data_IF_121181459390
#
_entry.id   IF_121181459390
#
_cell.length_a   1.000
_cell.length_b   1.000
_cell.length_c   1.000
_cell.angle_alpha   90.00
_cell.angle_beta   90.00
_cell.angle_gamma   90.00
#
_symmetry.space_group_name_H-M   'P 1'
#
loop_
_entity.id
_entity.type
_entity.pdbx_description
1 polymer ?
#
# COMPACT_ATOMS: atom_id res chain seq x y z
N UNK A 1 11.69 -78.73 27.56
CA UNK A 1 12.40 -77.42 28.68
C UNK A 1 11.78 -76.19 28.03
N UNK A 2 10.65 -75.75 28.65
CA UNK A 2 9.47 -74.55 28.26
C UNK A 2 10.73 -73.28 28.47
N UNK A 3 10.42 -72.22 27.99
CA UNK A 3 10.66 -70.81 28.37
C UNK A 3 9.79 -69.78 28.76
N UNK A 4 9.83 -69.53 29.61
CA UNK A 4 8.60 -68.32 30.00
C UNK A 4 8.90 -67.45 29.01
N UNK A 5 7.77 -67.02 28.75
CA UNK A 5 7.41 -65.56 28.04
C UNK A 5 6.72 -64.84 29.07
N UNK A 6 7.56 -63.70 29.75
CA UNK A 6 6.99 -62.68 30.45
C UNK A 6 6.71 -61.61 29.55
N UNK A 7 5.20 -61.42 29.44
CA UNK A 7 4.48 -60.73 28.37
C UNK A 7 4.34 -59.12 29.71
N UNK A 8 5.18 -58.22 29.48
CA UNK A 8 5.16 -56.95 29.75
C UNK A 8 3.87 -55.96 29.34
N UNK A 9 2.85 -55.71 29.68
CA UNK A 9 2.32 -54.86 29.09
C UNK A 9 3.21 -53.68 29.25
N UNK A 10 2.92 -52.85 28.13
CA UNK A 10 3.41 -51.34 27.97
C UNK A 10 2.11 -50.73 27.76
N UNK A 11 1.76 -49.59 29.03
CA UNK A 11 1.07 -49.23 28.91
C UNK A 11 1.31 -47.74 28.06
N UNK A 12 1.09 -47.33 26.77
CA UNK A 12 1.40 -46.31 26.44
C UNK A 12 0.28 -45.26 27.17
N UNK A 13 0.89 -44.48 28.17
CA UNK A 13 -0.17 -43.62 28.31
C UNK A 13 -0.29 -41.95 27.70
N UNK A 14 -1.33 -42.11 26.32
CA UNK A 14 -1.32 -40.67 25.36
C UNK A 14 -1.51 -39.83 26.10
N UNK A 15 -0.57 -38.81 26.52
CA UNK A 15 -0.68 -37.77 26.61
C UNK A 15 -1.24 -37.22 25.47
N UNK A 16 -2.86 -37.01 25.54
CA UNK A 16 -3.71 -35.76 25.03
C UNK A 16 -3.33 -34.47 25.62
N UNK A 17 -2.28 -34.32 24.92
CA UNK A 17 -2.12 -32.37 25.13
C UNK A 17 -3.01 -31.90 24.52
N UNK A 18 -4.21 -31.47 25.38
CA UNK A 18 -5.42 -30.22 25.09
C UNK A 18 -4.93 -28.86 24.06
N UNK A 19 -4.61 -29.10 22.82
CA UNK A 19 -4.19 -28.39 22.28
C UNK A 19 -5.57 -26.91 22.66
N UNK A 20 -5.27 -25.80 23.84
CA UNK A 20 -5.61 -25.10 23.99
C UNK A 20 -5.94 -24.22 22.73
N UNK A 21 -7.27 -24.14 22.02
CA UNK A 21 -7.34 -23.12 20.91
C UNK A 21 -7.32 -22.24 21.66
N UNK A 22 -6.13 -21.42 21.50
CA UNK A 22 -6.36 -19.90 21.03
C UNK A 22 -8.06 -18.81 21.05
N UNK A 23 -8.09 -17.97 21.61
CA UNK A 23 -9.67 -18.05 20.82
C UNK A 23 -8.84 -16.28 20.54
N UNK A 24 -10.34 -15.45 19.82
CA UNK A 24 -10.40 -14.35 19.73
C UNK A 24 -10.87 -13.53 21.08
N UNK A 25 -10.09 -12.34 21.34
CA UNK A 25 -11.11 -11.67 22.44
C UNK A 25 -11.63 -10.65 22.03
N UNK A 26 -12.65 -10.07 22.10
CA UNK A 26 -13.40 -8.73 22.28
C UNK A 26 -13.58 -7.98 23.19
N UNK A 27 -12.87 -6.72 23.64
CA UNK A 27 -13.24 -5.65 24.69
C UNK A 27 -14.17 -4.87 24.45
N UNK A 28 -15.32 -4.95 25.65
CA UNK A 28 -16.75 -4.12 25.56
C UNK A 28 -16.21 -2.89 26.08
N UNK A 29 -17.28 -1.85 25.68
CA UNK A 29 -16.65 -0.63 26.35
C UNK A 29 -17.26 -0.66 27.65
N UNK A 30 -17.89 -1.38 28.65
CA UNK A 30 -18.26 -2.07 29.67
C UNK A 30 -17.45 -2.66 30.48
N UNK A 31 -16.02 -2.72 29.60
CA UNK A 31 -14.78 -3.62 30.25
C UNK A 31 -14.89 -5.28 30.03
N UNK A 32 -16.55 -5.48 30.15
CA UNK A 32 -16.17 -7.40 29.59
C UNK A 32 -15.37 -7.64 28.39
N UNK A 33 -14.78 -8.94 28.52
CA UNK A 33 -14.14 -9.50 27.61
C UNK A 33 -14.84 -10.73 27.24
N UNK A 34 -14.92 -11.15 25.94
CA UNK A 34 -15.67 -12.32 24.91
C UNK A 34 -14.65 -13.11 24.09
N UNK A 35 -14.17 -14.12 24.58
CA UNK A 35 -13.18 -15.21 23.69
C UNK A 35 -14.16 -16.29 23.29
N UNK A 36 -13.62 -15.99 21.60
CA UNK A 36 -14.27 -16.81 21.31
C UNK A 36 -13.40 -16.73 19.65
N UNK A 37 -14.56 -17.02 18.65
CA UNK A 37 -13.80 -16.71 17.21
C UNK A 37 -14.23 -16.34 16.43
N UNK A 38 -13.73 -14.64 15.98
CA UNK A 38 -14.00 -13.82 15.08
C UNK A 38 -14.30 -14.53 13.52
N UNK A 39 -15.63 -14.27 13.30
CA UNK A 39 -15.97 -14.70 11.89
C UNK A 39 -15.94 -13.64 11.01
N UNK A 40 -16.67 -12.46 10.66
CA UNK A 40 -16.90 -11.57 10.06
C UNK A 40 -17.82 -10.30 10.70
N UNK A 41 -17.94 -9.64 9.92
CA UNK A 41 -18.84 -7.87 10.25
C UNK A 41 -19.81 -8.12 9.39
N UNK A 42 -20.71 -8.33 9.58
CA UNK A 42 -22.37 -8.63 8.90
C UNK A 42 -23.31 -7.38 9.32
N UNK A 43 -24.14 -7.05 8.36
CA UNK A 43 -25.37 -6.15 8.59
C UNK A 43 -25.12 -5.28 9.95
N UNK A 44 -24.02 -4.57 9.88
CA UNK A 44 -23.25 -3.81 10.97
C UNK A 44 -23.61 -3.91 12.94
N UNK A 45 -23.17 -5.88 12.43
CA UNK A 45 -22.46 -6.14 13.75
C UNK A 45 -21.35 -6.67 13.36
N UNK A 46 -20.48 -7.28 14.14
CA UNK A 46 -19.92 -8.17 14.83
C UNK A 46 -19.87 -9.92 14.95
N UNK A 47 -19.71 -11.06 14.26
CA UNK A 47 -19.68 -12.51 14.68
C UNK A 47 -18.86 -13.12 15.42
N UNK A 48 -18.82 -12.92 16.59
CA UNK A 48 -18.51 -13.98 17.20
C UNK A 48 -18.93 -15.27 17.57
N UNK A 49 -17.85 -16.67 17.52
CA UNK A 49 -18.30 -18.07 17.53
C UNK A 49 -17.91 -18.27 19.05
N UNK A 50 -18.60 -18.58 20.17
CA UNK A 50 -18.56 -19.17 21.90
C UNK A 50 -17.89 -20.53 21.37
N UNK A 51 -17.12 -21.04 21.93
CA UNK A 51 -16.58 -22.09 22.32
C UNK A 51 -17.89 -22.73 23.31
N UNK A 52 -18.74 -23.00 23.14
CA UNK A 52 -19.55 -24.34 24.40
C UNK A 52 -19.37 -25.42 24.23
N UNK A 53 -19.69 -26.49 25.16
CA UNK A 53 -19.64 -27.97 25.53
C UNK A 53 -21.12 -28.75 24.53
N UNK A 54 -22.17 -27.58 23.81
CA UNK A 54 -23.16 -28.48 23.54
C UNK A 54 -23.77 -27.53 22.33
N UNK A 55 -23.17 -26.30 21.71
CA UNK A 55 -24.01 -25.74 21.28
C UNK A 55 -23.26 -24.84 20.30
N UNK A 56 -22.74 -24.55 19.11
CA UNK A 56 -22.31 -23.04 18.68
C UNK A 56 -23.23 -21.76 18.82
N UNK A 57 -22.99 -21.10 19.67
CA UNK A 57 -23.42 -20.06 19.92
C UNK A 57 -23.18 -18.56 19.12
N UNK A 58 -23.94 -18.68 18.13
CA UNK A 58 -23.52 -17.05 17.07
C UNK A 58 -24.18 -15.92 18.48
N UNK A 59 -22.41 -15.30 18.78
CA UNK A 59 -23.35 -13.75 19.18
C UNK A 59 -23.16 -12.67 18.11
N UNK A 60 -23.78 -11.65 18.42
CA UNK A 60 -23.50 -10.59 17.49
C UNK A 60 -23.53 -8.93 18.02
N UNK A 61 -22.94 -8.59 18.49
CA UNK A 61 -21.91 -7.69 18.91
C UNK A 61 -22.05 -6.62 18.22
N UNK A 62 -23.08 -4.96 18.29
CA UNK A 62 -22.73 -3.89 18.05
C UNK A 62 -21.47 -3.52 18.02
N UNK A 63 -21.12 -2.72 16.82
CA UNK A 63 -19.30 -2.09 16.73
C UNK A 63 -19.58 -0.72 17.85
N UNK A 64 -20.50 -0.22 18.38
CA UNK A 64 -20.28 0.79 19.32
C UNK A 64 -19.99 0.60 20.54
N UNK A 65 -20.46 -1.05 20.99
CA UNK A 65 -20.21 -1.76 21.65
C UNK A 65 -18.75 -2.38 21.71
N UNK A 66 -17.59 -2.10 20.97
CA UNK A 66 -16.50 -2.93 20.96
C UNK A 66 -15.27 -1.77 21.34
N UNK A 67 -15.10 -1.79 22.17
CA UNK A 67 -13.75 -1.24 22.60
C UNK A 67 -11.97 -1.68 22.29
N UNK A 68 -12.02 -2.98 21.98
CA UNK A 68 -11.22 -3.76 21.25
C UNK A 68 -10.72 -4.85 21.00
N UNK A 69 -10.19 -5.27 19.85
CA UNK A 69 -9.90 -6.81 19.28
C UNK A 69 -8.90 -6.99 19.44
N UNK A 70 -9.03 -8.42 19.96
CA UNK A 70 -7.20 -9.37 20.00
C UNK A 70 -7.36 -10.10 19.65
N UNK A 71 -6.52 -10.41 18.47
CA UNK A 71 -6.55 -11.85 17.70
C UNK A 71 -5.46 -12.99 18.24
N UNK A 72 -5.77 -14.21 18.16
CA UNK A 72 -5.21 -15.31 18.76
C UNK A 72 -4.18 -16.10 18.00
N UNK A 73 -3.73 -15.53 16.59
CA UNK A 73 -3.04 -15.53 15.69
C UNK A 73 -2.15 -15.42 15.72
N UNK A 74 -0.90 -14.57 16.57
CA UNK A 74 0.15 -13.61 16.17
C UNK A 74 1.27 -14.55 15.28
N UNK A 75 1.52 -16.27 15.32
CA UNK A 75 2.42 -16.39 14.73
C UNK A 75 1.78 -17.21 13.72
N UNK A 76 0.44 -17.00 12.89
CA UNK A 76 0.31 -17.29 11.70
C UNK A 76 1.18 -16.75 10.58
N UNK A 77 0.97 -17.38 9.49
CA UNK A 77 1.68 -16.35 8.22
C UNK A 77 0.69 -15.07 7.73
N UNK A 78 1.59 -14.32 7.80
CA UNK A 78 1.33 -12.96 7.19
C UNK A 78 -0.31 -12.96 6.48
N UNK A 79 -0.29 -13.34 5.41
CA UNK A 79 -1.79 -13.36 4.60
C UNK A 79 -3.04 -14.17 5.48
N UNK A 80 -2.26 -15.16 6.08
CA UNK A 80 -3.64 -15.54 6.61
C UNK A 80 -4.30 -14.55 8.11
N UNK A 81 -3.30 -13.59 8.65
CA UNK A 81 -3.24 -12.66 9.73
C UNK A 81 -4.10 -11.04 9.33
N UNK A 82 -3.58 -10.93 7.52
CA UNK A 82 -4.37 -9.85 7.62
C UNK A 82 -5.26 -9.77 6.95
N UNK A 83 -5.29 -10.89 6.29
CA UNK A 83 -6.76 -11.53 5.79
C UNK A 83 -7.76 -11.15 7.01
N UNK A 84 -7.44 -12.43 7.82
CA UNK A 84 -8.84 -12.09 9.00
C UNK A 84 -8.99 -10.71 9.72
N UNK A 85 -7.89 -10.16 9.89
CA UNK A 85 -7.81 -9.06 10.30
C UNK A 85 -8.70 -7.79 9.56
N UNK A 86 -8.72 -8.04 8.15
CA UNK A 86 -9.06 -7.08 6.37
C UNK A 86 -10.79 -7.04 6.78
N UNK A 87 -11.55 -8.46 7.62
CA UNK A 87 -12.90 -8.13 7.82
C UNK A 87 -13.17 -7.43 9.21
N UNK A 88 -12.58 -6.66 9.78
CA UNK A 88 -12.43 -6.04 10.53
C UNK A 88 -11.76 -4.28 11.19
N UNK A 89 -11.43 -3.74 9.59
CA UNK A 89 -10.17 -2.73 9.31
C UNK A 89 -11.29 -1.39 10.29
N UNK A 90 -12.37 -1.04 10.02
CA UNK A 90 -12.26 -0.07 11.15
C UNK A 90 -12.76 -0.19 12.57
N UNK A 91 -12.20 -1.39 13.10
CA UNK A 91 -12.18 -1.80 14.87
C UNK A 91 -10.88 -2.32 14.31
N UNK A 92 -9.52 -2.20 13.55
CA UNK A 92 -8.41 -2.93 13.97
C UNK A 92 -7.82 -2.05 14.99
N UNK A 93 -6.98 -2.24 15.99
CA UNK A 93 -5.60 -1.58 16.07
C UNK A 93 -4.42 -1.21 15.10
N UNK A 94 -4.20 0.20 15.39
CA UNK A 94 -3.18 0.88 14.63
C UNK A 94 -1.91 -0.16 14.14
N UNK A 95 -1.32 -1.33 14.93
CA UNK A 95 -0.60 -2.18 14.98
C UNK A 95 -1.48 -2.89 13.90
N UNK A 96 -2.37 -3.49 14.20
CA UNK A 96 -3.06 -4.48 13.26
C UNK A 96 -3.31 -4.21 12.12
N UNK A 97 -3.74 -2.86 11.74
CA UNK A 97 -4.07 -2.18 10.31
C UNK A 97 -2.53 -2.13 9.50
N UNK A 98 -1.92 -2.17 10.18
CA UNK A 98 -0.62 -2.04 9.57
C UNK A 98 -0.04 -3.00 8.71
N UNK A 99 -0.64 -4.54 9.43
CA UNK A 99 -0.15 -5.36 8.63
C UNK A 99 -1.09 -5.91 6.96
N UNK A 100 -2.16 -5.10 6.93
CA UNK A 100 -2.38 -4.63 5.58
C UNK A 100 -1.76 -4.34 4.44
N UNK A 101 -1.30 -2.94 4.73
CA UNK A 101 -0.38 -2.80 4.10
C UNK A 101 1.09 -3.76 3.72
N UNK A 102 1.49 -4.23 4.52
CA UNK A 102 2.71 -5.15 4.59
C UNK A 102 2.55 -6.45 3.63
N UNK A 103 1.01 -6.73 3.87
CA UNK A 103 0.48 -7.84 2.68
C UNK A 103 0.61 -7.65 1.52
N UNK A 104 0.00 -6.37 1.01
CA UNK A 104 0.23 -5.25 -0.35
C UNK A 104 1.62 -5.48 -0.93
N UNK A 105 2.49 -5.05 -0.30
CA UNK A 105 4.13 -4.97 -0.36
C UNK A 105 4.41 -6.60 -0.78
N UNK A 106 4.15 -7.18 0.11
CA UNK A 106 4.36 -9.06 -0.40
C UNK A 106 3.79 -9.43 -1.09
N UNK A 107 2.73 -8.61 -1.39
CA UNK A 107 2.11 -9.29 -2.90
C UNK A 107 2.53 -9.11 -4.52
N UNK A 108 3.03 -7.32 -3.80
CA UNK A 108 3.69 -6.53 -5.06
C UNK A 108 4.93 -7.32 -5.43
N UNK A 109 5.72 -7.65 -4.03
CA UNK A 109 7.31 -8.71 -4.08
C UNK A 109 7.17 -9.97 -4.81
N UNK A 110 5.88 -10.52 -4.65
CA UNK A 110 5.76 -11.83 -5.95
C UNK A 110 5.03 -11.48 -6.69
N UNK A 111 4.96 -10.53 -7.34
CA UNK A 111 4.39 -10.43 -8.66
C UNK A 111 2.97 -10.65 -8.60
N UNK A 112 2.24 -10.71 -7.37
CA UNK A 112 0.78 -10.56 -7.79
C UNK A 112 -0.04 -8.93 -7.40
N UNK A 113 0.56 -8.40 -8.88
CA UNK A 113 0.16 -7.28 -8.68
C UNK A 113 -1.05 -6.94 -8.65
N UNK A 114 -1.82 -7.80 -9.27
CA UNK A 114 -3.47 -7.64 -9.63
C UNK A 114 -4.19 -7.90 -8.34
N UNK A 115 -3.68 -8.81 -7.26
CA UNK A 115 -4.20 -8.88 -5.96
C UNK A 115 -3.56 -7.92 -5.38
N UNK A 116 -2.70 -7.54 -5.31
CA UNK A 116 -2.47 -6.21 -4.39
C UNK A 116 -3.26 -5.03 -4.84
N UNK A 117 -3.70 -4.77 -6.43
CA UNK A 117 -4.37 -3.66 -6.55
C UNK A 117 -5.87 -3.76 -5.91
N UNK A 118 -6.09 -4.92 -5.84
CA UNK A 118 -7.78 -5.27 -5.66
C UNK A 118 -7.98 -5.03 -4.15
N UNK A 119 -7.02 -5.65 -3.40
CA UNK A 119 -6.66 -5.21 -1.68
C UNK A 119 -6.41 -3.80 -1.89
N UNK A 120 -5.83 -3.77 -2.09
CA UNK A 120 -5.92 -1.84 -2.23
C UNK A 120 -6.58 -0.75 -2.31
N UNK A 121 -7.56 -1.21 -3.40
CA UNK A 121 -8.95 -0.84 -3.63
C UNK A 121 -10.27 -1.13 -2.58
N UNK A 122 -9.69 -2.07 -2.28
CA UNK A 122 -10.88 -2.82 -1.18
C UNK A 122 -10.66 -1.95 0.17
N UNK A 123 -9.59 -2.09 0.29
CA UNK A 123 -9.24 -1.51 1.86
C UNK A 123 -8.74 -0.01 2.30
N UNK A 124 -7.88 0.67 1.32
CA UNK A 124 -8.08 1.85 1.64
C UNK A 124 -8.95 2.96 1.86
N UNK A 125 -10.31 2.96 0.89
CA UNK A 125 -11.27 3.49 1.36
C UNK A 125 -11.79 3.08 2.98
N UNK A 126 -11.96 2.16 3.30
CA UNK A 126 -12.29 1.65 4.70
C UNK A 126 -10.97 2.18 6.19
N UNK A 127 -10.15 2.48 5.24
CA UNK A 127 -8.60 2.86 6.28
C UNK A 127 -8.56 4.62 7.20
N UNK A 128 -8.85 4.12 8.44
CA UNK A 128 -8.68 5.61 9.11
C UNK A 128 -8.01 6.27 9.70
N UNK A 129 -6.88 5.52 9.58
CA UNK A 129 -5.29 5.71 9.80
C UNK A 129 -4.84 6.72 8.71
N UNK A 130 -4.50 8.23 9.19
CA UNK A 130 -4.12 8.95 8.70
C UNK A 130 -2.48 8.77 7.99
N UNK A 131 -1.94 8.28 9.29
CA UNK A 131 -0.84 8.03 9.17
C UNK A 131 -0.28 6.95 8.11
N UNK A 132 -1.11 5.77 7.66
CA UNK A 132 -1.45 4.95 6.66
C UNK A 132 -1.79 5.41 5.16
N UNK A 133 -2.46 6.27 4.83
CA UNK A 133 -3.37 6.96 4.14
C UNK A 133 -2.31 7.01 2.85
N UNK A 134 -1.28 8.08 3.14
CA UNK A 134 -0.01 7.91 2.36
C UNK A 134 0.36 6.77 1.12
N UNK A 135 0.60 5.74 2.37
CA UNK A 135 0.92 4.41 2.13
C UNK A 135 0.15 3.72 1.33
N UNK A 136 -0.90 3.54 1.68
CA UNK A 136 -2.03 2.72 0.57
C UNK A 136 -2.14 3.69 -1.05
N UNK A 137 -1.63 4.56 -0.67
CA UNK A 137 -2.26 5.76 -2.22
C UNK A 137 -0.86 5.24 -3.02
N UNK A 138 0.20 5.46 -2.56
CA UNK A 138 1.59 4.90 -2.86
C UNK A 138 1.46 3.40 -3.50
N UNK A 139 0.91 2.34 -2.52
CA UNK A 139 0.21 0.96 -3.00
C UNK A 139 -0.51 0.73 -4.06
N UNK A 140 -1.93 1.76 -4.09
CA UNK A 140 -2.75 1.65 -5.24
C UNK A 140 -2.02 1.82 -6.70
N UNK A 141 -1.05 3.25 -6.67
CA UNK A 141 -0.41 3.48 -7.90
C UNK A 141 0.54 2.35 -8.35
N UNK A 142 1.54 1.73 -7.11
CA UNK A 142 2.73 0.52 -7.85
C UNK A 142 2.05 -0.10 -8.24
N UNK A 143 0.76 -0.44 -7.34
CA UNK A 143 0.25 -2.00 -7.73
C UNK A 143 -0.73 -1.84 -9.19
N UNK A 144 -1.13 -0.74 -9.97
CA UNK A 144 -1.21 -0.31 -10.87
C UNK A 144 -0.42 -0.89 -11.64
N UNK A 145 0.29 0.01 -11.79
CA UNK A 145 2.26 -0.09 -12.75
C UNK A 145 2.43 -1.14 -12.52
N UNK A 146 2.45 -1.84 -11.59
CA UNK A 146 3.29 -4.01 -11.76
C UNK A 146 2.36 -4.55 -12.57
N UNK A 147 1.06 -4.22 -12.81
CA UNK A 147 -0.28 -4.64 -13.22
C UNK A 147 -0.41 -4.40 -14.57
N UNK A 148 0.50 -3.32 -15.09
CA UNK A 148 0.45 -3.65 -16.39
C UNK A 148 -0.40 -2.50 -16.65
N UNK A 149 -1.70 -1.64 -16.05
CA UNK A 149 -2.84 -0.80 -15.79
C UNK A 149 -2.02 0.93 -15.80
N UNK A 150 -1.45 1.49 -16.73
CA UNK A 150 -1.06 3.09 -16.58
C UNK A 150 -2.37 3.72 -16.35
N UNK A 151 -3.41 3.57 -17.14
CA UNK A 151 -4.37 4.20 -16.99
C UNK A 151 -5.28 4.32 -15.36
N UNK A 152 -4.98 3.51 -14.53
CA UNK A 152 -5.57 3.18 -13.63
C UNK A 152 -4.12 3.94 -12.81
N UNK A 153 -3.32 3.70 -12.41
CA UNK A 153 -2.51 4.19 -11.92
C UNK A 153 -2.42 5.59 -12.52
N UNK A 154 -2.44 6.75 -13.22
CA UNK A 154 -2.72 7.83 -13.55
C UNK A 154 -4.24 8.17 -12.86
N UNK A 155 -5.14 7.27 -12.95
CA UNK A 155 -6.26 7.72 -12.13
C UNK A 155 -5.94 7.83 -10.75
N UNK A 156 -5.40 7.06 -9.98
CA UNK A 156 -4.88 7.30 -8.55
C UNK A 156 -3.99 7.97 -8.17
N UNK A 157 -2.94 8.64 -9.12
CA UNK A 157 -2.00 10.28 -9.19
C UNK A 157 -3.18 11.31 -9.07
N UNK A 158 -3.54 11.34 -10.00
CA UNK A 158 -4.75 12.76 -10.40
C UNK A 158 -5.23 12.91 -8.82
N UNK A 159 -6.09 11.69 -8.56
CA UNK A 159 -6.52 11.70 -7.08
C UNK A 159 -6.04 12.04 -5.67
N UNK A 160 -4.55 11.66 -5.74
CA UNK A 160 -3.74 11.71 -4.95
C UNK A 160 -3.63 13.08 -4.63
N UNK A 161 -3.03 13.94 -6.12
CA UNK A 161 -2.75 15.23 -6.44
C UNK A 161 -4.12 16.40 -5.70
N UNK A 162 -4.76 15.46 -6.27
CA UNK A 162 -5.90 16.73 -6.02
C UNK A 162 -6.59 16.70 -4.79
N UNK A 163 -5.90 15.58 -3.60
CA UNK A 163 -6.57 15.69 -2.25
C UNK A 163 -5.28 16.13 -1.27
N UNK A 164 -4.04 16.22 -1.99
CA UNK A 164 -3.08 16.63 -1.09
C UNK A 164 -2.78 17.91 -0.71
N UNK A 165 -2.44 18.76 0.50
CA UNK A 165 -2.52 19.99 0.07
C UNK A 165 -1.07 20.57 -0.33
N UNK A 166 0.09 19.93 -0.13
CA UNK A 166 1.53 19.52 -0.66
C UNK A 166 1.61 18.78 -1.62
N UNK A 167 0.70 18.81 -2.65
CA UNK A 167 1.69 17.97 -3.89
C UNK A 167 2.66 17.60 -4.33
N UNK A 168 3.49 18.96 -3.76
CA UNK A 168 5.04 18.65 -4.18
C UNK A 168 5.85 17.80 -3.06
N UNK A 169 5.34 16.99 -2.49
CA UNK A 169 6.09 16.23 -0.82
C UNK A 169 6.57 14.93 -1.35
N UNK A 170 5.35 14.37 -2.57
CA UNK A 170 5.48 12.89 -2.90
C UNK A 170 5.68 12.60 -4.30
N UNK A 171 6.68 12.46 -4.81
CA UNK A 171 7.14 12.16 -5.78
C UNK A 171 6.42 10.98 -6.76
N UNK A 172 6.25 10.28 -6.03
CA UNK A 172 5.44 8.94 -6.87
C UNK A 172 3.88 9.43 -7.86
N UNK A 173 3.36 10.13 -7.65
CA UNK A 173 2.60 10.60 -8.46
C UNK A 173 2.19 11.50 -9.55
N UNK A 174 3.78 12.32 -9.28
CA UNK A 174 4.22 13.50 -10.39
C UNK A 174 4.73 12.80 -11.30
N UNK A 175 5.80 11.50 -11.10
CA UNK A 175 6.65 10.60 -12.03
C UNK A 175 5.50 9.74 -12.75
N UNK A 176 4.77 9.08 -12.01
CA UNK A 176 3.36 8.33 -12.73
C UNK A 176 3.36 9.30 -13.73
N UNK A 177 2.70 10.30 -13.65
CA UNK A 177 2.10 11.42 -15.10
C UNK A 177 2.87 11.80 -15.75
N UNK A 178 3.91 11.63 -15.52
CA UNK A 178 5.31 12.43 -16.32
C UNK A 178 5.56 11.19 -17.28
N UNK A 179 5.69 10.09 -16.95
CA UNK A 179 6.36 9.00 -17.62
C UNK A 179 4.76 8.51 -18.45
N UNK A 180 3.48 8.53 -18.18
CA UNK A 180 2.34 8.14 -19.23
C UNK A 180 2.26 9.51 -20.21
N UNK A 181 2.73 10.49 -19.42
CA UNK A 181 2.73 12.11 -20.87
C UNK A 181 3.78 11.70 -21.69
N UNK A 182 5.00 10.78 -21.23
CA UNK A 182 6.35 10.61 -22.30
C UNK A 182 5.87 9.60 -23.28
N UNK A 183 5.04 8.29 -23.03
CA UNK A 183 4.78 7.29 -23.37
C UNK A 183 3.75 7.31 -24.27
N UNK A 184 2.89 8.40 -24.26
CA UNK A 184 2.01 8.92 -25.31
C UNK A 184 2.38 10.20 -26.25
N UNK A 185 3.41 10.41 -26.56
CA UNK A 185 4.23 10.95 -27.25
C UNK A 185 4.28 12.47 -27.04
N UNK A 186 4.06 12.91 -25.68
CA UNK A 186 3.91 14.12 -25.02
C UNK A 186 5.00 14.66 -24.25
N UNK A 187 6.42 14.58 -25.56
CA UNK A 187 7.64 15.18 -24.23
C UNK A 187 7.05 16.24 -23.65
N UNK A 188 6.83 17.59 -24.06
CA UNK A 188 6.61 18.97 -23.19
C UNK A 188 6.01 18.67 -21.96
N UNK A 189 4.65 17.98 -22.32
CA UNK A 189 3.73 17.72 -20.91
C UNK A 189 4.70 16.74 -19.74
N UNK A 190 5.36 16.21 -20.49
CA UNK A 190 6.24 14.92 -19.50
C UNK A 190 7.08 15.78 -18.47
N UNK A 191 7.94 16.87 -19.76
CA UNK A 191 8.92 17.96 -19.19
C UNK A 191 8.72 18.57 -17.98
N UNK A 192 7.79 19.35 -18.58
CA UNK A 192 6.66 20.30 -17.29
C UNK A 192 6.23 19.40 -16.11
N UNK A 193 5.57 18.46 -16.29
CA UNK A 193 5.17 17.12 -14.98
C UNK A 193 6.39 17.12 -13.69
N UNK A 194 7.60 16.73 -14.81
CA UNK A 194 8.89 16.25 -14.14
C UNK A 194 9.46 17.43 -13.97
N UNK A 195 9.76 18.51 -13.95
CA UNK A 195 10.09 19.55 -13.26
C UNK A 195 9.51 20.50 -12.02
N UNK A 196 7.96 19.95 -11.98
CA UNK A 196 7.35 20.76 -10.92
C UNK A 196 7.75 20.37 -9.82
N UNK A 197 8.03 18.57 -9.34
CA UNK A 197 8.59 18.50 -7.96
C UNK A 197 9.78 18.76 -7.97
N UNK A 198 10.38 18.58 -8.91
CA UNK A 198 12.08 19.19 -9.33
C UNK A 198 12.54 20.65 -8.33
N UNK A 199 11.51 21.62 -9.09
CA UNK A 199 11.68 22.93 -8.79
C UNK A 199 10.97 23.44 -7.37
N UNK A 200 10.32 22.56 -6.34
CA UNK A 200 9.92 22.91 -5.01
C UNK A 200 10.83 21.76 -4.34
N UNK A 201 11.95 21.09 -4.59
CA UNK A 201 12.37 19.86 -3.53
C UNK A 201 13.56 21.19 -2.76
N UNK A 202 13.58 20.33 -1.79
CA UNK A 202 14.12 20.11 -0.76
C UNK A 202 15.57 19.44 -0.51
N UNK A 203 16.55 19.77 0.09
CA UNK A 203 17.70 18.90 -0.16
C UNK A 203 17.97 17.57 0.21
N UNK A 204 17.19 17.39 1.38
CA UNK A 204 16.50 15.70 1.86
C UNK A 204 16.17 14.78 1.11
N UNK A 205 15.30 16.19 0.28
CA UNK A 205 14.20 15.29 -1.10
C UNK A 205 15.10 14.57 -1.98
N UNK A 206 16.16 14.94 -2.73
CA UNK A 206 17.11 14.81 -4.05
C UNK A 206 16.90 13.32 -4.25
N UNK A 207 17.87 12.38 -3.35
CA UNK A 207 17.28 10.65 -3.85
C UNK A 207 15.76 10.29 -4.14
N UNK A 208 14.86 10.64 -3.75
CA UNK A 208 13.61 10.51 -3.88
C UNK A 208 13.06 10.95 -5.54
N UNK A 209 13.69 11.74 -6.03
CA UNK A 209 13.41 13.01 -7.40
C UNK A 209 14.28 12.02 -8.48
N UNK A 210 15.30 10.80 -8.21
CA UNK A 210 16.23 10.50 -9.39
C UNK A 210 14.91 10.36 -10.46
N UNK A 211 14.04 9.56 -10.54
CA UNK A 211 13.27 8.76 -11.60
C UNK A 211 13.03 10.38 -12.31
N UNK A 212 12.49 11.60 -11.40
CA UNK A 212 11.79 12.41 -12.36
C UNK A 212 12.92 13.20 -12.99
N UNK A 213 14.40 13.30 -12.58
CA UNK A 213 15.56 13.84 -13.35
C UNK A 213 15.48 13.42 -14.68
N UNK A 214 15.47 11.12 -14.83
CA UNK A 214 15.52 10.24 -15.80
C UNK A 214 14.96 11.08 -16.78
N UNK A 215 12.88 11.30 -16.32
CA UNK A 215 11.89 11.32 -17.20
C UNK A 215 12.09 12.82 -17.88
N UNK A 216 12.70 13.85 -17.41
CA UNK A 216 13.30 15.71 -17.26
C UNK A 216 14.03 15.39 -18.72
N UNK A 217 14.98 14.45 -18.12
CA UNK A 217 16.09 14.04 -19.07
C UNK A 217 16.06 13.48 -20.99
N UNK A 218 14.90 12.56 -20.90
CA UNK A 218 14.48 11.76 -21.85
C UNK A 218 13.75 12.74 -22.62
N UNK A 219 12.50 13.60 -21.72
CA UNK A 219 11.94 14.44 -22.71
C UNK A 219 12.58 15.46 -23.51
N UNK A 220 14.10 16.01 -22.89
CA UNK A 220 14.78 17.34 -23.06
C UNK A 220 15.47 16.80 -24.26
N UNK A 221 15.85 15.38 -24.63
CA UNK A 221 16.45 14.75 -25.52
C UNK A 221 15.38 14.73 -26.75
N UNK A 222 14.29 14.45 -26.91
CA UNK A 222 12.93 14.08 -27.56
C UNK A 222 12.81 15.53 -28.29
N UNK A 223 12.97 16.79 -27.05
CA UNK A 223 12.62 18.35 -27.98
C UNK A 223 14.26 18.84 -28.71
N UNK A 224 14.83 18.02 -28.12
CA UNK A 224 16.11 18.83 -29.39
C UNK A 224 17.30 19.45 -28.53
N UNK A 225 17.24 19.35 -26.48
CA UNK A 225 17.74 19.94 -25.98
C UNK A 225 18.78 18.80 -24.96
N UNK A 226 20.13 18.41 -25.85
CA UNK A 226 20.74 17.53 -25.06
C UNK A 226 21.64 17.86 -24.21
N UNK A 227 21.93 18.91 -23.80
CA UNK A 227 22.40 19.68 -23.25
C UNK A 227 21.95 19.54 -21.69
N UNK A 228 20.91 20.60 -21.81
CA UNK A 228 19.86 20.42 -20.63
C UNK A 228 19.74 18.51 -19.78
N UNK A 229 19.58 17.96 -20.90
CA UNK A 229 19.00 16.62 -20.29
C UNK A 229 20.54 15.83 -19.88
N UNK A 230 21.78 15.92 -20.52
CA UNK A 230 23.04 15.88 -19.71
C UNK A 230 23.24 16.42 -18.23
N UNK A 231 22.20 17.86 -17.85
CA UNK A 231 22.83 18.10 -16.76
C UNK A 231 21.47 17.92 -15.79
N UNK A 232 20.79 17.04 -16.55
CA UNK A 232 19.31 16.06 -15.25
C UNK A 232 20.06 14.97 -15.37
N UNK A 233 20.64 14.21 -16.05
CA UNK A 233 21.07 13.00 -15.75
C UNK A 233 22.37 13.12 -14.73
N UNK A 234 23.36 13.94 -14.83
CA UNK A 234 24.18 14.40 -13.82
C UNK A 234 23.63 14.33 -12.60
N UNK A 235 22.53 14.84 -12.30
CA UNK A 235 21.65 14.87 -10.51
C UNK A 235 22.08 13.53 -10.17
N UNK A 236 22.05 12.69 -11.35
CA UNK A 236 22.02 10.87 -10.91
C UNK A 236 23.24 10.65 -10.25
N UNK A 237 24.27 11.56 -10.25
CA UNK A 237 25.36 10.54 -9.57
C UNK A 237 26.29 11.77 -8.36
N UNK A 238 26.55 10.27 -7.60
CA UNK A 238 26.69 10.93 -6.32
C UNK A 238 28.19 11.58 -6.34
N UNK A 239 28.73 11.88 -7.36
CA UNK A 239 29.91 12.44 -7.73
C UNK A 239 29.63 13.38 -8.16
N UNK A 240 28.12 14.69 -7.80
CA UNK A 240 28.24 15.70 -8.41
C UNK A 240 29.27 17.08 -8.60
N UNK A 241 30.07 17.36 -9.03
CA UNK A 241 30.81 18.73 -9.22
C UNK A 241 29.51 19.82 -9.52
N UNK A 242 28.81 21.15 -8.95
CA UNK A 242 28.19 21.70 -8.79
C UNK A 242 27.75 22.48 -10.45
N UNK A 243 27.05 21.58 -10.72
CA UNK A 243 26.90 21.78 -11.95
C UNK A 243 25.75 23.67 -12.49
N UNK A 244 26.01 24.99 -12.19
CA UNK A 244 24.63 25.60 -12.13
C UNK A 244 23.47 25.70 -13.04
N UNK A 245 22.24 25.61 -12.60
CA UNK A 245 21.21 25.18 -13.15
C UNK A 245 20.94 25.99 -14.13
N UNK A 246 20.65 24.88 -15.46
CA UNK A 246 20.65 25.88 -16.67
C UNK A 246 19.27 26.55 -16.74
N UNK A 247 19.29 27.83 -17.63
CA UNK A 247 17.85 28.58 -17.93
C UNK A 247 16.70 27.23 -18.47
N UNK A 248 15.34 27.27 -18.04
CA UNK A 248 14.85 26.74 -19.34
C UNK A 248 14.45 27.02 -20.89
N UNK A 249 14.50 26.40 -21.74
CA UNK A 249 14.66 26.90 -23.31
C UNK A 249 13.65 27.93 -23.21
N UNK A 250 13.94 29.01 -24.01
CA UNK A 250 13.15 30.17 -24.18
C UNK A 250 11.88 29.86 -24.95
N UNK A 251 11.46 28.85 -25.49
CA UNK A 251 10.12 28.20 -26.02
C UNK A 251 9.31 28.08 -24.86
N UNK A 252 9.84 26.92 -24.00
CA UNK A 252 9.22 26.42 -22.91
C UNK A 252 8.63 27.84 -22.31
N UNK A 253 9.32 29.14 -21.43
CA UNK A 253 9.11 30.15 -20.99
C UNK A 253 7.54 30.95 -21.55
N UNK A 254 7.63 30.48 -22.93
CA UNK A 254 6.70 31.30 -23.93
C UNK A 254 5.21 30.93 -23.65
N UNK A 255 4.55 29.84 -23.18
CA UNK A 255 3.82 28.79 -23.03
C UNK A 255 4.12 27.94 -22.10
N UNK A 256 4.18 28.06 -20.72
CA UNK A 256 3.71 27.91 -19.00
C UNK A 256 2.75 26.95 -19.00
N UNK A 257 2.30 25.62 -19.45
CA UNK A 257 1.60 24.33 -18.98
C UNK A 257 0.51 24.84 -17.73
N UNK A 258 -0.46 25.69 -17.41
CA UNK A 258 -1.07 25.67 -16.12
C UNK A 258 -1.70 24.38 -15.52
N UNK A 259 -1.18 24.27 -13.93
CA UNK A 259 -1.70 23.02 -13.43
C UNK A 259 -2.83 21.95 -13.80
N UNK A 260 -3.86 22.68 -14.13
CA UNK A 260 -5.14 22.78 -14.75
C UNK A 260 -4.88 21.62 -16.08
N UNK A 261 -4.21 22.37 -17.00
CA UNK A 261 -3.92 21.31 -18.64
C UNK A 261 -2.74 20.36 -18.38
N UNK A 262 -2.36 20.64 -17.11
CA UNK A 262 -1.15 19.21 -16.93
C UNK A 262 -1.80 17.81 -16.56
N UNK A 263 -2.71 18.28 -15.56
CA UNK A 263 -4.06 17.04 -15.78
C UNK A 263 -4.86 17.03 -16.38
N UNK A 264 -5.11 17.35 -17.40
CA UNK A 264 -5.87 16.95 -18.81
C UNK A 264 -4.63 15.94 -18.99
N UNK A 265 -5.13 14.52 -19.38
CA UNK A 265 -4.72 13.35 -20.26
C UNK A 265 -5.73 13.60 -21.33
N UNK A 266 -5.60 13.82 -22.41
CA UNK A 266 -6.49 13.49 -23.81
C UNK A 266 -5.95 11.83 -24.03
N UNK A 267 -7.57 11.26 -23.73
CA UNK A 267 -7.95 9.80 -23.02
C UNK A 267 -7.57 9.60 -24.77
N UNK A 268 -6.99 8.71 -25.00
CA UNK A 268 -7.21 8.18 -26.33
C UNK A 268 -9.25 7.47 -26.62
N UNK A 269 -10.05 8.40 -27.17
CA UNK A 269 -11.25 7.69 -27.47
C UNK A 269 -11.07 6.46 -28.57
#
# INVERSE_FOLDING_TARGET
>A
MNPNLLLIPLIILGLFTATSFQADTIELADGTSLSGTLIDTQAGYIRLQLPETEGEALRRISPDKIAALSFSDPTAPLEQRALHRSRFIPLLSPADAQLLPELLEHYLSNDQSLTALSYAKLWHPKNEYADLDPLYRSLLIRSAQAANLPNEAVIHAKNWLAQTPSPFATPLPWQTLAQHHLDSGQPEAALWTALRPLAHATADQQDTLHPLHQIAAQAYQVLGYPDHATYHLSQNSPLTTHYSPLNPPPSLLAESLTYSQLLKTNSPQ
#
